data_IF_387239847096
#
_entry.id   IF_387239847096
#
_cell.length_a   1.000
_cell.length_b   1.000
_cell.length_c   1.000
_cell.angle_alpha   90.00
_cell.angle_beta   90.00
_cell.angle_gamma   90.00
#
_symmetry.space_group_name_H-M   'P 1'
#
loop_
_entity.id
_entity.type
_entity.pdbx_description
1 polymer ?
#
# COMPACT_ATOMS: atom_id res chain seq x y z
N UNK A 1 38.09 -35.79 63.37
CA UNK A 1 37.87 -34.54 62.31
C UNK A 1 37.43 -35.01 60.55
N UNK A 2 36.69 -34.73 60.04
CA UNK A 2 36.24 -34.96 58.89
C UNK A 2 36.91 -33.47 58.04
N UNK A 3 37.55 -33.80 57.04
CA UNK A 3 37.47 -32.09 56.14
C UNK A 3 36.98 -32.92 54.83
N UNK A 4 35.96 -32.09 54.77
CA UNK A 4 35.14 -32.52 53.38
C UNK A 4 35.58 -31.68 52.30
N UNK A 5 35.51 -32.24 50.96
CA UNK A 5 35.74 -31.74 50.28
C UNK A 5 34.62 -30.18 49.28
N UNK A 6 35.14 -29.55 48.55
CA UNK A 6 34.54 -28.71 47.80
C UNK A 6 34.58 -28.59 46.70
N UNK A 7 34.27 -29.60 45.43
CA UNK A 7 34.59 -28.92 43.88
C UNK A 7 33.50 -28.09 43.76
N UNK A 8 33.60 -27.18 43.30
CA UNK A 8 33.02 -26.09 43.16
C UNK A 8 33.16 -26.31 41.13
N UNK A 9 31.80 -26.75 40.95
CA UNK A 9 31.31 -26.64 39.75
C UNK A 9 31.21 -25.72 38.87
N UNK A 10 32.03 -25.39 37.41
CA UNK A 10 31.68 -24.08 36.80
C UNK A 10 30.76 -24.04 35.59
N UNK A 11 29.41 -24.01 35.97
CA UNK A 11 28.95 -23.90 34.91
C UNK A 11 28.56 -22.69 34.46
N UNK A 12 29.13 -23.04 32.58
CA UNK A 12 29.20 -21.99 31.81
C UNK A 12 27.59 -21.87 31.21
N UNK A 13 26.73 -20.88 31.90
CA UNK A 13 25.53 -20.56 30.66
C UNK A 13 26.11 -19.69 29.35
N UNK A 14 26.12 -20.77 28.07
CA UNK A 14 26.03 -20.46 27.15
C UNK A 14 24.37 -19.55 26.95
N UNK A 15 24.53 -18.17 27.36
CA UNK A 15 23.11 -17.60 26.46
C UNK A 15 22.74 -17.61 25.15
N UNK A 16 22.35 -18.63 24.62
CA UNK A 16 22.01 -18.86 22.94
C UNK A 16 21.31 -17.74 22.98
N UNK A 17 21.52 -16.52 22.45
CA UNK A 17 20.59 -15.45 22.19
C UNK A 17 20.40 -15.91 20.72
N UNK A 18 19.07 -15.98 20.78
CA UNK A 18 17.90 -16.39 19.86
C UNK A 18 17.54 -14.78 19.36
N UNK A 19 18.22 -14.86 17.64
CA UNK A 19 18.13 -14.06 17.64
C UNK A 19 16.42 -14.56 16.71
N UNK A 20 15.65 -13.76 17.03
CA UNK A 20 14.35 -13.90 16.39
C UNK A 20 14.75 -13.20 14.85
N UNK A 21 14.31 -14.80 14.00
CA UNK A 21 14.40 -14.26 12.26
C UNK A 21 12.93 -13.69 12.33
N UNK A 22 12.80 -12.10 11.98
CA UNK A 22 12.21 -11.26 11.51
C UNK A 22 11.87 -12.11 10.24
N UNK A 23 10.39 -13.09 10.38
CA UNK A 23 10.21 -13.27 9.47
C UNK A 23 9.25 -12.44 8.64
N UNK A 24 9.77 -12.35 7.32
CA UNK A 24 9.65 -11.29 6.48
C UNK A 24 7.79 -11.57 5.95
N UNK A 25 7.37 -10.83 6.28
CA UNK A 25 5.81 -10.64 6.52
C UNK A 25 5.14 -11.18 5.14
N UNK A 26 4.33 -11.96 4.76
CA UNK A 26 4.25 -12.73 3.35
C UNK A 26 3.14 -10.97 3.21
N UNK A 27 2.16 -11.28 1.34
CA UNK A 27 1.72 -10.38 1.24
C UNK A 27 0.00 -10.19 1.80
N UNK A 28 -0.35 -11.36 2.60
CA UNK A 28 -1.60 -11.33 3.19
C UNK A 28 -1.38 -10.88 4.74
N UNK A 29 -0.14 -10.84 5.27
CA UNK A 29 0.64 -10.30 6.24
C UNK A 29 0.39 -9.40 6.38
N UNK A 30 1.14 -8.54 4.90
CA UNK A 30 1.07 -7.13 5.01
C UNK A 30 -0.36 -6.06 5.07
N UNK A 31 -1.20 -6.79 4.33
CA UNK A 31 -2.51 -6.50 4.04
C UNK A 31 -3.68 -6.57 5.25
N UNK A 32 -3.26 -7.43 5.81
CA UNK A 32 -4.12 -7.72 7.48
C UNK A 32 -3.42 -7.15 9.01
N UNK A 33 -1.87 -7.29 8.60
CA UNK A 33 -1.51 -6.09 10.08
C UNK A 33 -1.77 -4.89 9.60
N UNK A 34 -1.74 -4.23 8.41
CA UNK A 34 -1.92 -2.59 7.80
C UNK A 34 -3.58 -2.44 8.18
N UNK A 35 -4.33 -3.39 8.03
CA UNK A 35 -5.68 -3.20 7.78
C UNK A 35 -5.84 -3.12 9.89
N UNK A 36 -5.59 -3.83 10.46
CA UNK A 36 -5.94 -3.76 11.79
C UNK A 36 -4.86 -2.52 12.86
N UNK A 37 -4.00 -2.16 11.90
CA UNK A 37 -3.43 -1.02 12.57
C UNK A 37 -4.41 0.19 11.94
N UNK A 38 -4.43 0.55 11.34
CA UNK A 38 -5.75 1.25 10.64
C UNK A 38 -7.11 1.29 11.53
N UNK A 39 -7.78 0.15 12.02
CA UNK A 39 -8.52 0.05 12.94
C UNK A 39 -8.58 1.03 14.19
N UNK A 40 -7.25 0.67 14.75
CA UNK A 40 -6.98 0.96 16.05
C UNK A 40 -6.78 2.59 15.45
N UNK A 41 -5.88 3.28 14.98
CA UNK A 41 -5.80 4.74 14.40
C UNK A 41 -7.23 5.15 13.87
N UNK A 42 -7.79 4.86 13.73
CA UNK A 42 -9.61 5.21 13.58
C UNK A 42 -10.46 5.09 14.93
N UNK A 43 -10.27 4.15 15.75
CA UNK A 43 -10.80 3.99 16.95
C UNK A 43 -10.38 5.47 17.99
N UNK A 44 -8.61 5.17 18.22
CA UNK A 44 -7.93 6.56 18.90
C UNK A 44 -8.54 7.89 18.61
N UNK A 45 -8.89 7.84 16.98
CA UNK A 45 -8.88 9.45 16.49
C UNK A 45 -10.22 9.47 16.71
N UNK A 46 -11.27 9.31 17.30
CA UNK A 46 -12.39 9.08 17.95
C UNK A 46 -12.38 10.34 18.94
N UNK A 47 -11.28 9.76 20.24
CA UNK A 47 -11.08 11.19 21.08
C UNK A 47 -10.13 12.03 21.07
N UNK A 48 -9.59 12.57 19.50
CA UNK A 48 -9.19 13.51 19.35
C UNK A 48 -9.58 14.47 17.62
N UNK A 49 -10.50 13.66 16.83
CA UNK A 49 -10.28 13.98 15.95
C UNK A 49 -10.82 15.77 15.71
N UNK A 50 -11.47 16.26 16.35
CA UNK A 50 -12.52 17.22 16.39
C UNK A 50 -11.38 18.57 16.73
N UNK A 51 -10.40 18.34 17.88
CA UNK A 51 -9.44 18.77 18.44
C UNK A 51 -7.91 18.90 17.58
N UNK A 52 -7.77 17.76 16.65
CA UNK A 52 -6.13 17.47 15.98
C UNK A 52 -6.60 17.02 14.91
N UNK A 53 -7.62 17.24 13.42
CA UNK A 53 -7.73 16.29 12.19
C UNK A 53 -6.49 16.18 11.96
N UNK A 54 -5.65 17.23 11.62
CA UNK A 54 -4.10 16.86 11.18
C UNK A 54 -3.29 15.53 11.20
N UNK A 55 -3.62 15.23 12.89
CA UNK A 55 -2.78 13.95 13.16
C UNK A 55 -3.24 12.93 12.92
N UNK A 56 -4.55 12.82 12.62
CA UNK A 56 -5.11 11.63 11.88
C UNK A 56 -4.68 11.54 10.39
N UNK A 57 -4.61 12.66 9.37
CA UNK A 57 -4.00 12.25 8.17
C UNK A 57 -2.49 11.89 8.84
N UNK A 58 -1.19 12.25 9.50
CA UNK A 58 -0.10 11.72 9.53
C UNK A 58 0.05 10.33 9.98
N UNK A 59 -0.87 10.22 11.13
CA UNK A 59 -0.58 8.77 11.04
C UNK A 59 -1.24 7.79 9.81
N UNK A 60 -2.23 7.86 9.15
CA UNK A 60 -2.48 7.31 7.84
C UNK A 60 -1.51 7.46 7.33
N UNK A 61 -0.75 8.35 7.25
CA UNK A 61 -0.15 8.54 6.39
C UNK A 61 1.47 7.55 6.51
N UNK A 62 1.56 7.71 7.87
CA UNK A 62 2.76 6.73 8.62
C UNK A 62 2.77 5.53 8.10
N UNK A 63 1.33 4.74 8.31
CA UNK A 63 1.13 3.36 8.03
C UNK A 63 1.69 3.27 6.57
N UNK A 64 0.73 4.19 6.09
CA UNK A 64 1.00 3.76 4.25
C UNK A 64 2.39 3.79 3.44
N UNK A 65 3.34 4.45 4.04
CA UNK A 65 4.38 4.84 3.78
C UNK A 65 5.33 3.35 4.01
N UNK A 66 4.55 2.82 5.33
CA UNK A 66 5.62 1.48 5.47
C UNK A 66 4.65 0.14 4.12
N UNK A 67 3.90 0.49 3.59
CA UNK A 67 3.45 -0.97 2.80
C UNK A 67 3.17 -0.32 1.47
N UNK A 68 2.87 0.80 1.01
CA UNK A 68 2.75 1.32 -0.62
C UNK A 68 4.25 2.03 -1.13
N UNK A 69 4.52 1.54 -2.09
CA UNK A 69 5.87 1.71 -3.24
C UNK A 69 4.77 3.06 -3.56
N UNK A 70 5.20 4.56 -3.36
CA UNK A 70 4.44 5.31 -3.71
C UNK A 70 4.75 5.83 -5.35
N UNK A 71 6.55 5.88 -5.29
CA UNK A 71 7.16 6.22 -5.96
C UNK A 71 7.03 5.33 -7.24
N UNK A 72 6.43 4.30 -7.71
CA UNK A 72 6.60 3.36 -8.12
C UNK A 72 4.99 3.16 -8.59
N UNK A 73 4.31 3.89 -7.70
CA UNK A 73 2.54 3.86 -8.16
C UNK A 73 2.25 4.98 -8.81
N UNK A 74 3.25 5.81 -8.78
CA UNK A 74 3.22 7.29 -9.19
C UNK A 74 3.54 7.40 -10.54
N UNK A 75 4.72 6.40 -10.72
CA UNK A 75 5.11 6.52 -12.20
C UNK A 75 4.54 5.67 -12.87
N UNK A 76 3.59 4.14 -12.30
CA UNK A 76 2.45 3.81 -13.10
C UNK A 76 1.15 4.55 -13.81
N UNK A 77 0.93 5.64 -12.71
CA UNK A 77 0.28 6.81 -12.86
C UNK A 77 0.76 7.53 -13.91
N UNK A 78 1.91 8.16 -13.84
CA UNK A 78 2.32 9.10 -15.08
C UNK A 78 2.44 8.49 -16.55
N UNK A 79 2.14 7.03 -16.53
CA UNK A 79 2.42 6.20 -18.02
C UNK A 79 3.54 6.49 -18.53
N UNK A 80 3.78 6.93 -19.96
CA UNK A 80 4.87 7.31 -20.53
C UNK A 80 5.84 8.03 -20.13
N UNK A 81 4.91 9.49 -19.30
CA UNK A 81 6.23 10.05 -18.79
C UNK A 81 7.06 9.90 -17.71
N UNK A 82 6.21 8.84 -17.27
CA UNK A 82 6.80 8.15 -15.84
C UNK A 82 7.85 7.32 -16.35
N UNK A 83 7.92 6.87 -17.30
CA UNK A 83 8.34 5.45 -17.57
C UNK A 83 9.84 5.45 -17.64
N UNK A 84 10.28 4.30 -17.52
CA UNK A 84 11.78 3.79 -17.80
C UNK A 84 12.74 4.05 -19.02
N UNK A 85 11.52 3.78 -20.16
CA UNK A 85 11.79 4.03 -21.26
C UNK A 85 12.31 5.74 -21.90
N UNK A 86 11.14 6.31 -21.36
CA UNK A 86 11.24 8.08 -21.23
C UNK A 86 12.59 8.03 -20.52
N UNK A 87 12.65 7.91 -19.57
CA UNK A 87 14.19 8.14 -18.83
C UNK A 87 15.53 8.05 -19.28
N UNK A 88 15.31 6.62 -20.07
CA UNK A 88 16.53 5.97 -21.28
C UNK A 88 16.52 6.49 -22.13
N UNK A 89 15.67 7.46 -22.44
CA UNK A 89 16.50 8.55 -23.55
C UNK A 89 16.55 9.88 -23.68
N UNK A 90 16.63 10.06 -22.74
CA UNK A 90 17.45 11.47 -21.89
C UNK A 90 18.77 11.71 -22.55
N UNK A 91 19.26 12.34 -22.62
CA UNK A 91 20.42 12.20 -22.81
C UNK A 91 21.92 13.44 -22.72
N UNK A 92 20.83 14.06 -21.58
CA UNK A 92 21.93 15.32 -20.49
C UNK A 92 21.36 14.90 -19.47
N UNK A 93 22.62 14.64 -18.16
CA UNK A 93 22.00 15.14 -16.87
C UNK A 93 21.12 15.59 -16.06
N UNK A 94 21.21 17.08 -16.94
CA UNK A 94 20.21 17.95 -16.71
C UNK A 94 18.91 17.65 -16.75
N UNK A 95 18.52 16.79 -18.26
CA UNK A 95 17.36 16.29 -18.02
C UNK A 95 16.77 15.34 -17.64
N UNK A 96 17.34 14.07 -16.98
CA UNK A 96 17.38 13.34 -16.27
C UNK A 96 17.12 13.79 -14.79
N UNK A 97 17.77 14.85 -14.30
CA UNK A 97 17.46 15.49 -12.96
C UNK A 97 16.25 16.35 -13.24
N UNK A 98 15.80 16.99 -13.90
CA UNK A 98 14.46 17.06 -14.25
C UNK A 98 13.11 16.24 -14.41
N UNK A 99 13.52 15.11 -15.02
CA UNK A 99 12.52 14.16 -15.18
C UNK A 99 12.39 13.38 -14.10
N UNK A 100 13.42 12.64 -13.21
CA UNK A 100 13.69 12.89 -11.59
C UNK A 100 13.23 14.06 -10.39
N UNK A 101 12.81 14.72 -10.36
CA UNK A 101 12.40 16.22 -9.86
C UNK A 101 11.09 15.87 -10.00
N UNK A 102 10.38 15.72 -11.65
CA UNK A 102 8.95 15.37 -11.97
C UNK A 102 8.33 14.53 -11.32
N UNK A 103 9.19 13.45 -11.23
CA UNK A 103 8.26 12.26 -10.80
C UNK A 103 8.43 12.54 -9.36
N UNK A 104 9.62 12.93 -8.23
CA UNK A 104 9.26 12.81 -6.84
C UNK A 104 8.05 14.10 -6.52
N UNK A 105 7.79 15.05 -7.53
CA UNK A 105 7.44 15.78 -6.96
C UNK A 105 5.59 15.42 -7.19
N UNK A 106 5.47 14.86 -8.10
CA UNK A 106 4.18 13.96 -8.51
C UNK A 106 3.75 13.27 -7.45
N UNK A 107 5.42 12.08 -6.73
CA UNK A 107 4.82 11.12 -6.01
C UNK A 107 4.36 11.91 -4.72
N UNK A 108 4.75 13.34 -4.19
CA UNK A 108 4.58 13.44 -3.33
C UNK A 108 3.05 14.34 -3.44
N UNK A 109 2.70 15.11 -4.34
CA UNK A 109 1.32 15.43 -4.54
C UNK A 109 0.26 14.13 -4.61
N UNK A 110 0.52 13.19 -5.13
CA UNK A 110 -0.33 12.38 -5.66
C UNK A 110 -0.26 11.23 -4.22
N UNK A 111 0.32 11.22 -3.48
CA UNK A 111 0.42 10.82 -2.10
C UNK A 111 -0.68 11.36 -1.11
N UNK A 112 0.01 12.98 -1.29
CA UNK A 112 -0.55 13.34 0.18
C UNK A 112 -2.38 13.58 -0.58
N UNK A 113 -2.74 14.03 -1.80
CA UNK A 113 -3.96 14.19 -2.46
C UNK A 113 -4.60 12.51 -1.97
N UNK A 114 -4.03 11.45 -2.28
CA UNK A 114 -4.86 10.08 -2.13
C UNK A 114 -5.07 10.14 -0.42
N UNK A 115 -4.37 10.29 0.15
CA UNK A 115 -4.36 10.81 2.06
C UNK A 115 -5.45 11.12 2.59
N UNK A 116 -5.34 12.70 1.85
CA UNK A 116 -6.32 13.81 2.25
C UNK A 116 -7.89 13.62 1.90
N UNK A 117 -8.03 12.73 0.18
CA UNK A 117 -9.03 12.63 -0.39
C UNK A 117 -9.83 11.27 0.78
N UNK A 118 -8.95 10.27 0.68
CA UNK A 118 -9.90 8.92 0.91
C UNK A 118 -9.43 8.83 2.62
N UNK A 119 -8.73 9.77 3.45
CA UNK A 119 -8.59 9.35 4.71
C UNK A 119 -9.99 9.73 5.57
N UNK A 120 -10.40 11.12 5.14
CA UNK A 120 -12.06 10.90 5.76
C UNK A 120 -12.96 9.58 5.36
N UNK A 121 -12.78 9.48 4.72
CA UNK A 121 -14.24 7.87 4.76
C UNK A 121 -13.89 6.86 5.03
N UNK A 122 -12.60 6.90 6.06
CA UNK A 122 -12.09 5.82 6.97
C UNK A 122 -12.65 6.35 8.71
N UNK A 123 -13.06 7.95 8.97
CA UNK A 123 -13.82 8.04 9.89
C UNK A 123 -15.30 7.58 9.77
N UNK A 124 -15.78 7.49 8.77
CA UNK A 124 -17.27 7.12 8.22
C UNK A 124 -17.14 5.74 8.75
N UNK A 125 -16.45 5.06 8.88
CA UNK A 125 -15.88 3.38 9.59
C UNK A 125 -16.91 3.31 10.36
N UNK A 126 -18.16 2.80 10.49
CA UNK A 126 -19.08 3.02 12.28
C UNK A 126 -18.90 1.26 12.53
N UNK A 127 -18.08 0.96 12.95
CA UNK A 127 -17.71 -0.23 13.34
C UNK A 127 -18.12 -1.52 12.36
N UNK A 128 -17.89 -1.46 11.22
CA UNK A 128 -18.38 -2.09 9.98
C UNK A 128 -17.31 -3.63 10.04
N UNK A 129 -17.90 -4.27 9.41
CA UNK A 129 -17.09 -5.89 9.89
C UNK A 129 -16.12 -5.86 8.78
N UNK A 130 -14.79 -5.73 9.05
CA UNK A 130 -13.50 -5.95 8.03
C UNK A 130 -13.37 -7.68 8.15
N UNK A 131 -12.72 -8.28 6.49
CA UNK A 131 -12.39 -9.70 6.62
C UNK A 131 -11.76 -9.32 5.47
N UNK A 132 -9.95 -9.44 6.01
CA UNK A 132 -8.96 -9.91 4.60
C UNK A 132 -9.19 -11.55 4.51
N UNK A 133 -9.14 -11.93 2.85
CA UNK A 133 -9.58 -13.66 3.08
C UNK A 133 -8.47 -13.99 2.71
N UNK A 134 -8.32 -14.87 3.39
CA UNK A 134 -7.08 -16.45 3.38
C UNK A 134 -6.29 -16.62 2.11
N UNK A 135 -6.87 -16.51 0.76
CA UNK A 135 -6.56 -16.39 -0.35
C UNK A 135 -5.67 -15.93 -0.66
N UNK A 136 -5.21 -15.98 -1.53
CA UNK A 136 -4.06 -15.24 -2.19
C UNK A 136 -4.57 -15.24 -3.92
N UNK A 137 -4.29 -14.65 -4.99
CA UNK A 137 -4.69 -14.55 -6.14
C UNK A 137 -3.25 -14.13 -7.06
N UNK A 138 -3.16 -15.83 -7.15
CA UNK A 138 -1.64 -15.52 -7.89
C UNK A 138 -2.13 -16.33 -9.43
N UNK A 139 -1.05 -15.63 -9.95
CA UNK A 139 -0.77 -16.08 -11.74
C UNK A 139 0.50 -17.21 -12.01
N UNK A 140 -0.52 -18.41 -12.50
CA UNK A 140 0.24 -19.24 -12.93
C UNK A 140 -0.27 -19.89 -14.07
N UNK A 141 0.49 -20.56 -15.33
CA UNK A 141 0.22 -20.36 -16.27
C UNK A 141 -0.38 -19.70 -17.24
N UNK A 142 -0.08 -17.88 -16.68
CA UNK A 142 -1.07 -16.99 -16.94
C UNK A 142 -2.52 -17.13 -16.80
N UNK A 143 -2.87 -17.76 -15.95
CA UNK A 143 -4.45 -17.77 -15.03
C UNK A 143 -3.97 -17.10 -13.83
N UNK A 144 -5.18 -16.43 -13.60
CA UNK A 144 -5.30 -16.29 -12.19
C UNK A 144 -5.83 -17.80 -11.26
N UNK A 145 -5.38 -18.29 -10.10
CA UNK A 145 -5.62 -19.02 -9.46
C UNK A 145 -5.51 -18.47 -8.44
N UNK A 146 -6.44 -18.70 -7.19
CA UNK A 146 -6.69 -18.94 -5.92
C UNK A 146 -5.95 -20.10 -5.07
N UNK A 147 -4.89 -19.46 -4.09
CA UNK A 147 -4.09 -20.97 -3.41
C UNK A 147 -4.35 -19.45 -1.67
N UNK A 148 -4.63 -21.05 -0.86
CA UNK A 148 -4.21 -20.63 0.90
C UNK A 148 -2.98 -19.30 1.22
N UNK A 149 -2.93 -18.86 1.94
CA UNK A 149 -1.39 -18.24 2.02
C UNK A 149 -0.96 -19.03 2.90
N UNK A 150 -1.76 -19.66 3.69
CA UNK A 150 -0.47 -21.06 3.89
C UNK A 150 0.23 -21.66 3.37
N UNK A 151 -0.57 -22.28 2.30
CA UNK A 151 -0.25 -23.21 1.60
C UNK A 151 0.60 -22.60 0.33
N UNK A 152 0.64 -21.53 -0.35
CA UNK A 152 1.50 -20.56 -1.42
C UNK A 152 2.86 -21.01 -1.43
N UNK A 153 3.43 -21.58 -2.43
CA UNK A 153 4.63 -21.76 -2.92
C UNK A 153 5.37 -20.99 -2.99
N UNK A 154 6.94 -20.60 -2.73
CA UNK A 154 8.00 -19.30 -3.59
C UNK A 154 7.60 -19.21 -5.17
N UNK A 155 7.54 -20.10 -5.55
CA UNK A 155 7.42 -20.04 -7.46
C UNK A 155 5.84 -19.05 -7.72
N UNK A 156 5.22 -19.49 -6.63
CA UNK A 156 4.01 -18.71 -7.01
C UNK A 156 3.32 -17.07 -6.54
N UNK A 157 4.68 -16.36 -5.62
CA UNK A 157 4.54 -15.96 -5.06
C UNK A 157 5.60 -14.73 -5.85
N UNK A 158 6.07 -15.16 -7.11
CA UNK A 158 6.99 -14.46 -7.97
C UNK A 158 6.19 -13.60 -8.96
N UNK A 159 6.13 -12.21 -8.58
CA UNK A 159 5.58 -11.01 -9.97
C UNK A 159 4.22 -10.65 -8.49
N UNK A 160 3.58 -10.38 -9.55
CA UNK A 160 2.04 -9.61 -8.60
C UNK A 160 1.33 -10.71 -7.72
N UNK A 161 1.31 -10.67 -6.65
CA UNK A 161 -0.16 -11.50 -5.67
C UNK A 161 -1.30 -10.21 -5.05
N UNK A 162 -2.40 -10.97 -5.33
CA UNK A 162 -3.52 -10.05 -5.13
C UNK A 162 -3.67 -10.95 -3.84
N UNK A 163 -4.68 -9.75 -2.72
CA UNK A 163 -5.26 -9.90 -1.64
C UNK A 163 -6.66 -9.51 -1.27
N UNK A 164 -7.86 -10.03 -1.51
CA UNK A 164 -9.16 -9.86 -1.31
C UNK A 164 -9.39 -9.16 0.00
N UNK A 165 -10.05 -8.01 0.33
CA UNK A 165 -10.90 -7.85 1.31
C UNK A 165 -12.01 -7.71 1.18
N UNK A 166 -13.16 -7.44 2.64
CA UNK A 166 -14.11 -7.55 2.42
C UNK A 166 -14.72 -6.56 3.65
N UNK A 167 -15.80 -5.35 3.31
CA UNK A 167 -16.10 -4.65 4.47
C UNK A 167 -17.62 -5.01 4.01
N UNK A 168 -17.94 -5.15 5.47
CA UNK A 168 -19.32 -5.51 5.58
C UNK A 168 -20.42 -4.26 5.92
N UNK A 169 -21.55 -3.83 5.32
CA UNK A 169 -22.16 -2.91 6.15
C UNK A 169 -23.68 -2.91 6.35
N UNK A 170 -24.39 -2.43 5.54
CA UNK A 170 -25.81 -2.45 5.84
C UNK A 170 -26.44 -3.40 4.53
N UNK A 171 -25.33 -2.96 3.46
CA UNK A 171 -25.64 -3.83 1.95
C UNK A 171 -25.94 -5.43 2.05
N UNK A 172 -26.62 -5.83 1.43
CA UNK A 172 -26.62 -7.30 0.87
C UNK A 172 -25.41 -8.19 0.60
N UNK A 173 -24.31 -7.55 0.34
CA UNK A 173 -23.18 -8.24 -0.19
C UNK A 173 -22.06 -6.98 -0.10
N UNK A 174 -20.82 -7.49 0.60
CA UNK A 174 -19.61 -6.75 1.07
C UNK A 174 -19.00 -5.90 0.06
N UNK A 175 -18.63 -5.00 0.43
CA UNK A 175 -17.73 -3.98 -0.13
C UNK A 175 -16.43 -5.09 -0.40
N UNK A 176 -16.09 -5.39 -2.21
CA UNK A 176 -14.44 -5.95 -2.42
C UNK A 176 -13.77 -4.92 -2.85
N UNK A 177 -12.06 -5.01 -2.05
CA UNK A 177 -11.19 -4.70 -2.27
C UNK A 177 -10.12 -5.48 -2.84
N UNK A 178 -9.67 -5.11 -4.01
CA UNK A 178 -8.30 -6.20 -4.00
C UNK A 178 -7.10 -5.76 -4.13
N UNK A 179 -6.14 -5.77 -3.27
CA UNK A 179 -4.66 -5.47 -3.33
C UNK A 179 -3.76 -5.84 -4.53
N UNK A 180 -3.37 -5.23 -4.75
CA UNK A 180 -1.99 -6.10 -5.93
C UNK A 180 -0.34 -5.46 -5.25
N UNK A 181 -0.15 -6.41 -5.13
CA UNK A 181 1.57 -6.32 -4.15
C UNK A 181 2.34 -7.08 -4.94
N UNK A 182 3.84 -6.44 -4.73
CA UNK A 182 4.71 -7.02 -5.59
C UNK A 182 5.66 -7.27 -4.05
N UNK A 183 6.94 -7.87 -4.45
CA UNK A 183 7.92 -7.82 -3.59
C UNK A 183 9.41 -6.31 -4.25
N UNK A 184 9.29 -5.62 -2.89
CA UNK A 184 10.40 -4.62 -3.33
C UNK A 184 11.47 -4.96 -3.68
N UNK A 185 12.80 -4.17 -3.79
CA UNK A 185 14.20 -4.72 -3.87
C UNK A 185 14.56 -5.33 -2.53
N UNK A 186 14.12 -4.79 -1.16
CA UNK A 186 14.09 -5.72 -0.20
C UNK A 186 13.97 -6.44 0.15
N UNK A 187 12.98 -7.33 -0.85
CA UNK A 187 12.43 -8.51 -0.81
C UNK A 187 10.84 -8.40 0.31
N UNK A 188 10.59 -7.29 0.47
CA UNK A 188 9.61 -6.54 1.51
C UNK A 188 8.30 -6.83 0.66
N UNK A 189 7.10 -7.22 0.98
CA UNK A 189 5.88 -7.01 0.08
C UNK A 189 5.48 -5.45 0.47
N UNK A 190 5.17 -4.85 -0.84
CA UNK A 190 4.50 -3.43 -1.32
C UNK A 190 3.09 -3.22 -2.16
N UNK A 191 2.00 -2.79 -1.16
CA UNK A 191 1.13 -2.33 -2.36
C UNK A 191 1.88 -1.57 -3.76
N UNK A 192 1.27 -1.77 -4.97
CA UNK A 192 1.07 -1.49 -6.08
C UNK A 192 -0.29 -0.84 -7.10
N UNK A 193 -1.50 -1.28 -6.52
CA UNK A 193 -2.50 -0.93 -6.86
C UNK A 193 -3.33 -1.57 -6.23
N UNK A 194 -4.61 -0.77 -6.75
CA UNK A 194 -6.09 -1.35 -5.61
C UNK A 194 -7.08 -1.34 -6.95
N UNK A 195 -8.05 -2.49 -6.80
CA UNK A 195 -9.17 -2.40 -7.31
C UNK A 195 -10.21 -2.54 -6.26
N UNK A 196 -11.50 -1.52 -6.41
CA UNK A 196 -12.86 -1.07 -5.74
C UNK A 196 -13.72 -1.49 -6.34
N UNK A 197 -14.75 -2.71 -5.82
CA UNK A 197 -15.70 -3.27 -6.61
C UNK A 197 -15.82 -3.22 -8.03
N UNK A 198 -14.20 -3.64 -8.51
CA UNK A 198 -13.83 -3.79 -10.28
C UNK A 198 -13.34 -2.35 -10.55
N UNK A 199 -13.15 -1.28 -10.13
CA UNK A 199 -12.44 0.08 -10.50
C UNK A 199 -11.15 -0.04 -10.09
N UNK A 200 -10.26 -0.47 -11.10
CA UNK A 200 -8.94 -0.21 -10.86
C UNK A 200 -8.76 1.24 -11.18
N UNK A 201 -8.44 1.28 -9.60
CA UNK A 201 -7.60 3.33 -9.22
C UNK A 201 -6.61 3.31 -10.19
N UNK A 202 -5.40 2.46 -10.00
CA UNK A 202 -4.39 2.90 -10.94
C UNK A 202 -4.47 3.44 -12.21
N UNK A 203 -5.38 2.26 -12.85
CA UNK A 203 -5.60 2.66 -14.36
C UNK A 203 -6.63 3.84 -14.81
N UNK A 204 -7.36 4.35 -13.44
CA UNK A 204 -8.23 5.86 -13.89
C UNK A 204 -7.67 6.78 -13.29
N UNK A 205 -6.46 6.64 -12.43
CA UNK A 205 -5.74 7.65 -12.45
C UNK A 205 -4.64 7.86 -13.42
N UNK A 206 -3.80 6.97 -13.96
CA UNK A 206 -2.92 6.99 -15.40
C UNK A 206 -3.88 7.69 -16.45
N UNK A 207 -5.40 7.28 -16.66
CA UNK A 207 -6.25 7.83 -17.76
C UNK A 207 -6.39 9.52 -16.98
N UNK A 208 -6.35 9.32 -16.38
CA UNK A 208 -6.25 11.03 -15.73
C UNK A 208 -5.31 11.98 -15.82
N UNK A 209 -4.36 11.56 -15.43
CA UNK A 209 -2.49 11.94 -15.88
C UNK A 209 -2.80 11.99 -17.22
N UNK A 210 -2.79 11.23 -18.66
CA UNK A 210 -2.81 11.68 -19.67
C UNK A 210 -3.70 12.88 -20.15
N UNK A 211 -5.11 12.40 -19.55
CA UNK A 211 -5.63 13.74 -19.55
C UNK A 211 -5.16 15.08 -19.61
N UNK A 212 -4.89 15.43 -18.22
CA UNK A 212 -4.64 16.57 -17.61
C UNK A 212 -2.66 16.71 -18.84
N UNK A 213 -2.38 15.63 -19.03
CA UNK A 213 -1.11 16.05 -19.85
C UNK A 213 -1.39 16.19 -21.47
N UNK A 214 -2.23 15.93 -21.61
CA UNK A 214 -2.93 16.26 -23.26
C UNK A 214 -3.21 17.64 -22.74
N UNK A 215 -4.16 17.96 -22.15
CA UNK A 215 -4.54 18.97 -22.10
C UNK A 215 -3.60 20.37 -22.08
N UNK A 216 -2.81 20.03 -21.09
CA UNK A 216 -1.15 21.05 -20.27
C UNK A 216 0.22 20.91 -21.67
N UNK A 217 -0.40 20.13 -23.06
CA UNK A 217 0.11 20.51 -24.29
C UNK A 217 1.53 19.25 -23.69
N UNK A 218 1.71 18.66 -22.80
CA UNK A 218 3.04 17.55 -22.60
C UNK A 218 3.73 18.08 -21.11
N UNK A 219 3.12 19.73 -20.28
CA UNK A 219 3.88 20.21 -19.78
C UNK A 219 3.91 19.52 -18.23
N UNK A 220 4.30 18.71 -18.22
CA UNK A 220 4.12 17.56 -16.92
C UNK A 220 3.98 18.89 -15.26
N UNK A 221 5.07 19.75 -15.62
CA UNK A 221 5.22 21.11 -14.00
C UNK A 221 3.98 20.92 -14.32
N UNK A 222 3.35 22.31 -14.82
CA UNK A 222 1.64 22.24 -14.89
C UNK A 222 1.04 21.51 -14.97
N UNK A 223 0.61 19.98 -15.20
CA UNK A 223 -0.26 18.78 -14.53
C UNK A 223 0.19 18.42 -13.30
N UNK A 224 1.56 18.47 -12.94
CA UNK A 224 1.51 18.33 -11.11
C UNK A 224 1.02 19.77 -10.65
N UNK A 225 0.99 20.94 -10.74
CA UNK A 225 0.67 22.23 -10.48
C UNK A 225 -0.19 22.37 -10.13
N UNK A 226 -1.41 21.76 -11.12
CA UNK A 226 -2.86 21.38 -11.62
C UNK A 226 -3.64 20.40 -10.86
N UNK A 227 -2.75 19.51 -10.80
CA UNK A 227 -3.23 17.62 -9.80
C UNK A 227 -4.11 17.90 -8.70
N UNK A 228 -5.08 17.07 -8.83
CA UNK A 228 -5.73 17.07 -7.75
C UNK A 228 -6.17 16.05 -7.87
N UNK A 229 -6.67 14.82 -6.92
CA UNK A 229 -7.07 13.41 -6.46
C UNK A 229 -8.40 13.87 -5.99
N UNK A 230 -9.62 13.36 -6.58
CA UNK A 230 -11.12 13.36 -6.50
C UNK A 230 -11.83 12.30 -6.99
N UNK A 231 -12.40 11.27 -5.65
CA UNK A 231 -13.11 10.18 -5.85
C UNK A 231 -13.63 10.38 -6.62
N UNK A 232 -13.87 9.26 -7.47
CA UNK A 232 -14.68 9.37 -8.80
C UNK A 232 -16.16 9.30 -8.89
N UNK A 233 -17.11 10.00 -9.20
CA UNK A 233 -18.60 10.38 -8.97
C UNK A 233 -19.05 8.96 -9.39
N UNK A 234 -18.50 7.59 -9.92
CA UNK A 234 -18.70 6.48 -9.93
C UNK A 234 -18.73 5.66 -8.49
N UNK A 235 -17.82 6.21 -7.80
CA UNK A 235 -16.99 5.83 -6.49
C UNK A 235 -18.13 6.41 -5.44
N UNK A 236 -18.63 7.61 -5.61
CA UNK A 236 -19.50 8.42 -5.20
C UNK A 236 -21.21 7.63 -5.10
N UNK A 237 -21.60 7.56 -6.48
CA UNK A 237 -22.90 7.09 -7.12
C UNK A 237 -22.97 5.35 -6.50
N UNK A 238 -21.75 4.68 -6.65
CA UNK A 238 -21.77 3.69 -6.02
C UNK A 238 -21.79 3.47 -4.13
N UNK A 239 -21.21 4.36 -3.64
CA UNK A 239 -21.27 4.37 -2.25
C UNK A 239 -22.69 4.96 -1.34
N UNK A 240 -23.61 5.56 -2.83
CA UNK A 240 -24.75 6.46 -2.41
C UNK A 240 -26.18 5.61 -3.22
N UNK A 241 -25.54 5.05 -4.06
CA UNK A 241 -27.05 4.37 -4.81
C UNK A 241 -27.40 3.34 -3.72
N UNK A 242 -27.26 3.26 -2.55
CA UNK A 242 -28.39 2.83 -1.58
C UNK A 242 -29.28 3.84 -1.10
#
# INVERSE_FOLDING_TARGET
>A
MFKKWCFVLFSVLLGASLASANVAKGPYQVVADTTQELLQVIEEAKGYIDEDEPRFTREILRIMNEVVDFQSFARGVMGDYGSSTAYRQLQTEEERKAFRDRVFKFTDTFRDGLINTYSKGLLAFNGNRIEVQPELIVTEGGKATEVSFKDAKPEQLKGTVSVRQYIYGERSKPYEIVYSLSQGKGGEWKLRNVIIEGLNLGQIYQNQFLAAAKTEGGDIDKVIENWTVTPQEVMEQQASAE
#
